data_IF_416655114307
#
_entry.id   IF_416655114307
#
_cell.length_a   1.000
_cell.length_b   1.000
_cell.length_c   1.000
_cell.angle_alpha   90.00
_cell.angle_beta   90.00
_cell.angle_gamma   90.00
#
_symmetry.space_group_name_H-M   'P 1'
#
loop_
_entity.id
_entity.type
_entity.pdbx_description
1 polymer ?
#
# COMPACT_ATOMS: atom_id res chain seq x y z
N UNK A 1 40.09 -16.17 -14.74
CA UNK A 1 41.12 -17.21 -14.06
C UNK A 1 42.35 -16.84 -13.24
N UNK A 2 41.46 -16.87 -11.35
CA UNK A 2 42.50 -16.63 -10.46
C UNK A 2 41.78 -16.71 -9.51
N UNK A 3 40.88 -17.39 -9.00
CA UNK A 3 41.66 -18.22 -7.96
C UNK A 3 42.12 -17.48 -6.60
N UNK A 4 41.83 -17.10 -5.37
CA UNK A 4 41.93 -18.00 -3.78
C UNK A 4 40.92 -17.74 -3.21
N UNK A 5 40.98 -19.28 -2.55
CA UNK A 5 39.82 -19.39 -1.00
C UNK A 5 40.54 -18.98 -0.57
N UNK A 6 39.69 -18.62 1.23
CA UNK A 6 40.23 -18.96 2.08
C UNK A 6 38.56 -17.88 3.48
N UNK A 7 38.39 -18.37 4.60
CA UNK A 7 38.39 -19.38 5.28
C UNK A 7 37.43 -19.68 5.95
N UNK A 8 36.88 -21.07 5.99
CA UNK A 8 36.12 -21.49 7.72
C UNK A 8 36.97 -21.78 8.92
N UNK A 9 35.72 -21.46 9.95
CA UNK A 9 36.26 -22.12 11.02
C UNK A 9 35.76 -20.97 12.25
N UNK A 10 35.63 -21.50 13.04
CA UNK A 10 34.59 -22.61 13.96
C UNK A 10 33.81 -22.39 14.60
N UNK A 11 33.11 -23.25 15.11
CA UNK A 11 32.47 -24.33 16.11
C UNK A 11 32.37 -23.41 17.93
N UNK A 12 31.12 -23.51 18.30
CA UNK A 12 31.19 -24.32 19.86
C UNK A 12 29.50 -24.19 20.37
N UNK A 13 29.61 -25.31 20.09
CA UNK A 13 27.92 -25.53 20.74
C UNK A 13 28.67 -25.67 22.62
N UNK A 14 27.16 -25.54 23.17
CA UNK A 14 27.08 -25.65 24.43
C UNK A 14 25.65 -26.14 25.39
N UNK A 15 25.30 -27.32 25.22
CA UNK A 15 23.65 -27.25 25.87
C UNK A 15 24.26 -27.55 27.62
N UNK A 16 22.98 -27.14 28.13
CA UNK A 16 22.90 -27.31 29.60
C UNK A 16 21.88 -27.72 29.94
N UNK A 17 21.94 -29.80 29.91
CA UNK A 17 21.28 -29.95 30.61
C UNK A 17 21.30 -29.89 32.28
N UNK A 18 20.10 -29.57 32.84
CA UNK A 18 19.93 -29.95 34.75
C UNK A 18 18.94 -30.33 34.71
N UNK A 19 19.26 -31.82 35.31
CA UNK A 19 17.96 -33.01 35.86
C UNK A 19 17.35 -32.23 37.45
N UNK A 20 15.98 -32.56 37.15
CA UNK A 20 15.47 -33.16 38.18
C UNK A 20 15.48 -32.44 39.62
N UNK A 21 13.78 -32.21 39.96
CA UNK A 21 13.45 -32.46 41.19
C UNK A 21 11.53 -32.93 41.05
N UNK A 22 11.75 -34.14 41.59
CA UNK A 22 10.37 -34.65 41.91
C UNK A 22 10.11 -34.39 43.19
N UNK A 23 8.47 -33.68 43.43
CA UNK A 23 7.89 -33.62 44.72
C UNK A 23 6.70 -34.92 44.81
N UNK A 24 7.05 -35.64 45.30
CA UNK A 24 5.80 -36.08 45.66
C UNK A 24 4.72 -35.55 47.03
N UNK A 25 3.50 -35.33 46.36
CA UNK A 25 2.43 -35.06 46.95
C UNK A 25 1.40 -36.32 47.26
N UNK A 26 1.24 -36.24 48.86
CA UNK A 26 0.16 -37.20 49.17
C UNK A 26 -1.43 -36.88 48.56
N UNK A 27 -2.35 -37.54 48.42
CA UNK A 27 -3.67 -37.78 48.01
C UNK A 27 -4.43 -36.61 49.58
N UNK A 28 -4.92 -35.34 48.46
CA UNK A 28 -6.06 -34.92 49.70
C UNK A 28 -7.52 -35.62 49.83
N UNK A 29 -8.27 -35.57 50.45
CA UNK A 29 -9.60 -35.74 50.58
C UNK A 29 -11.06 -35.26 49.04
N UNK A 30 -11.53 -36.14 48.03
CA UNK A 30 -11.54 -35.14 47.33
C UNK A 30 -12.91 -34.55 47.26
N UNK A 31 -13.29 -33.52 46.73
CA UNK A 31 -14.26 -32.72 46.31
C UNK A 31 -15.81 -33.21 45.88
N UNK A 32 -17.01 -32.65 46.88
CA UNK A 32 -18.14 -33.53 46.21
C UNK A 32 -18.09 -32.69 44.71
N UNK A 33 -18.92 -33.23 43.97
CA UNK A 33 -19.39 -33.12 42.67
C UNK A 33 -20.92 -32.04 42.94
N UNK A 34 -20.05 -30.86 42.28
CA UNK A 34 -20.59 -28.82 42.13
C UNK A 34 -21.37 -29.98 40.96
N UNK A 35 -23.20 -29.47 41.19
CA UNK A 35 -24.12 -29.92 39.65
C UNK A 35 -23.28 -28.36 38.87
N UNK A 36 -23.07 -29.12 37.59
CA UNK A 36 -22.27 -28.28 36.11
C UNK A 36 -23.61 -27.46 36.21
N UNK A 37 -23.68 -25.52 36.16
CA UNK A 37 -24.74 -25.48 35.19
C UNK A 37 -23.54 -25.06 33.66
N UNK A 38 -25.13 -25.47 32.86
CA UNK A 38 -24.08 -24.85 31.16
C UNK A 38 -23.43 -24.28 31.11
N UNK A 39 -22.01 -24.18 30.91
CA UNK A 39 -21.24 -23.09 30.29
C UNK A 39 -22.06 -22.90 28.65
N UNK A 40 -22.28 -21.53 29.03
CA UNK A 40 -23.04 -20.89 27.68
C UNK A 40 -21.97 -21.40 26.23
N UNK A 41 -22.81 -21.69 25.27
CA UNK A 41 -22.17 -22.25 23.71
C UNK A 41 -21.01 -21.21 23.41
N UNK A 42 -20.15 -21.10 23.07
CA UNK A 42 -19.47 -20.25 22.38
C UNK A 42 -19.96 -19.32 21.59
N UNK A 43 -19.72 -17.68 21.81
CA UNK A 43 -20.10 -16.78 20.57
C UNK A 43 -19.52 -16.95 19.48
N UNK A 44 -20.36 -17.26 18.72
CA UNK A 44 -20.10 -17.23 17.36
C UNK A 44 -18.93 -16.43 16.73
N UNK A 45 -18.31 -16.04 16.11
CA UNK A 45 -17.04 -15.33 16.39
C UNK A 45 -17.73 -14.45 14.79
N UNK A 46 -17.98 -12.97 15.20
CA UNK A 46 -18.32 -12.13 14.18
C UNK A 46 -17.75 -12.34 12.85
N UNK A 47 -18.38 -12.28 12.15
CA UNK A 47 -18.26 -12.65 10.54
C UNK A 47 -16.75 -11.28 10.14
N UNK A 48 -15.98 -12.05 9.81
CA UNK A 48 -14.65 -10.89 9.67
C UNK A 48 -15.18 -9.82 8.96
N UNK A 49 -14.54 -8.22 9.41
CA UNK A 49 -15.35 -6.68 8.63
C UNK A 49 -15.28 -7.21 7.12
N UNK A 50 -16.67 -7.03 6.65
CA UNK A 50 -16.70 -7.13 5.44
C UNK A 50 -16.02 -5.93 4.32
N UNK A 51 -15.31 -5.80 3.78
CA UNK A 51 -14.93 -5.07 2.80
C UNK A 51 -16.30 -4.19 1.46
N UNK A 52 -16.74 -3.04 1.91
CA UNK A 52 -17.46 -2.49 1.42
C UNK A 52 -17.25 -1.41 0.31
N UNK A 53 -15.83 -0.82 0.22
CA UNK A 53 -14.98 -0.01 -0.66
C UNK A 53 -15.44 -0.90 -2.17
N UNK A 54 -15.45 0.14 -2.96
CA UNK A 54 -15.57 -0.03 -4.27
C UNK A 54 -14.49 -0.67 -5.17
N UNK A 55 -14.23 -2.06 -5.11
CA UNK A 55 -13.13 -2.91 -6.21
C UNK A 55 -13.33 -2.37 -7.89
N UNK A 56 -11.93 -1.94 -8.06
CA UNK A 56 -12.17 -1.78 -9.36
C UNK A 56 -10.42 -2.95 -10.13
N UNK A 57 -11.06 -3.78 -10.51
CA UNK A 57 -10.11 -5.42 -10.59
C UNK A 57 -9.23 -4.78 -11.73
N UNK A 58 -9.31 -3.73 -12.39
CA UNK A 58 -8.56 -3.03 -13.63
C UNK A 58 -8.46 -1.70 -14.33
N UNK A 59 -7.95 -1.50 -12.52
CA UNK A 59 -7.28 0.10 -12.83
C UNK A 59 -6.00 0.39 -13.37
N UNK A 60 -5.92 1.35 -14.25
CA UNK A 60 -4.52 1.37 -15.03
C UNK A 60 -3.80 2.34 -13.69
N UNK A 61 -3.12 2.13 -13.91
CA UNK A 61 -1.71 3.10 -12.85
C UNK A 61 -0.43 3.40 -13.70
N UNK A 62 0.02 4.44 -13.36
CA UNK A 62 1.38 5.28 -14.14
C UNK A 62 2.12 5.35 -12.27
N UNK A 63 3.35 5.66 -12.84
CA UNK A 63 3.95 6.52 -11.57
C UNK A 63 4.59 7.67 -11.81
N UNK A 64 4.31 8.92 -10.99
CA UNK A 64 5.22 9.95 -11.34
C UNK A 64 5.85 10.01 -9.79
N UNK A 65 6.82 10.94 -10.02
CA UNK A 65 7.46 11.68 -8.88
C UNK A 65 8.65 12.93 -8.89
N UNK A 66 9.65 12.94 -7.99
CA UNK A 66 9.88 14.34 -7.91
C UNK A 66 10.88 14.55 -9.40
N UNK A 67 11.05 14.18 -10.40
CA UNK A 67 11.92 14.35 -11.61
C UNK A 67 10.85 15.03 -12.68
N UNK A 68 9.81 14.14 -12.34
CA UNK A 68 8.90 14.61 -13.49
C UNK A 68 7.39 15.27 -13.13
N UNK A 69 7.59 15.22 -11.74
CA UNK A 69 6.47 16.28 -11.30
C UNK A 69 6.07 17.73 -12.06
N UNK A 70 4.90 18.00 -11.91
CA UNK A 70 4.57 19.36 -12.56
C UNK A 70 4.95 20.66 -11.56
N UNK A 71 5.66 21.41 -10.86
CA UNK A 71 7.34 21.16 -11.97
C UNK A 71 8.23 20.85 -11.20
N UNK A 72 8.62 20.50 -12.74
CA UNK A 72 9.57 19.37 -12.39
C UNK A 72 10.93 19.90 -11.35
N UNK A 73 11.19 18.31 -10.69
CA UNK A 73 11.96 18.60 -9.28
C UNK A 73 11.37 19.41 -7.94
N UNK A 74 9.62 18.86 -8.19
CA UNK A 74 9.28 19.33 -6.68
C UNK A 74 8.71 18.14 -6.14
N UNK A 75 7.89 18.76 -5.00
CA UNK A 75 6.87 17.58 -4.44
C UNK A 75 5.12 19.01 -4.48
N UNK A 76 5.36 19.83 -5.64
CA UNK A 76 4.20 20.41 -5.28
C UNK A 76 2.78 19.70 -5.68
N UNK A 77 2.00 19.93 -5.28
CA UNK A 77 0.41 19.59 -5.18
C UNK A 77 -0.55 20.55 -5.42
N UNK A 78 -1.84 20.19 -6.80
CA UNK A 78 -2.80 20.94 -6.82
C UNK A 78 -3.60 21.14 -5.75
N UNK A 79 -4.23 19.51 -5.18
CA UNK A 79 -5.43 19.84 -4.21
C UNK A 79 -5.22 19.29 -3.06
N UNK A 80 -4.70 19.92 -2.07
CA UNK A 80 -3.76 19.52 -0.62
C UNK A 80 -5.27 19.63 -0.11
N UNK A 81 -5.30 17.79 0.66
CA UNK A 81 -6.00 17.90 1.57
C UNK A 81 -5.46 17.56 3.19
N UNK A 82 -4.71 16.26 3.12
CA UNK A 82 -3.96 16.03 4.48
C UNK A 82 -2.38 16.13 3.90
N UNK A 83 -1.48 16.63 3.00
CA UNK A 83 -0.34 17.09 3.12
C UNK A 83 -0.48 18.26 2.29
N UNK A 84 0.52 18.95 2.33
CA UNK A 84 0.91 20.63 1.87
C UNK A 84 1.83 19.96 0.83
N UNK A 85 2.40 18.79 0.49
CA UNK A 85 3.06 18.71 -1.21
C UNK A 85 2.98 17.10 -0.94
N UNK A 86 2.99 16.35 -2.15
CA UNK A 86 3.14 15.08 -2.17
C UNK A 86 4.16 13.93 -1.67
N UNK A 87 3.59 13.08 -1.11
CA UNK A 87 4.62 12.43 -0.30
C UNK A 87 3.41 11.47 0.59
N UNK A 88 3.84 11.00 2.07
CA UNK A 88 3.60 9.85 3.28
C UNK A 88 3.69 8.71 2.69
N UNK A 89 3.41 7.77 3.83
CA UNK A 89 4.67 6.68 4.22
C UNK A 89 3.40 5.34 3.67
N UNK A 90 2.35 5.80 3.18
CA UNK A 90 1.28 4.78 2.58
C UNK A 90 0.81 4.06 4.01
N UNK A 91 0.34 4.48 5.24
CA UNK A 91 -0.57 4.12 6.15
C UNK A 91 -1.69 4.50 6.11
N UNK A 92 -3.15 4.13 6.63
CA UNK A 92 -4.37 4.48 6.70
C UNK A 92 -4.31 6.05 7.18
N UNK A 93 -3.46 6.40 8.22
CA UNK A 93 -3.20 7.66 8.80
C UNK A 93 -2.70 9.02 7.51
N UNK A 94 -1.53 8.18 7.33
CA UNK A 94 -0.38 9.00 6.15
C UNK A 94 -0.23 8.21 4.84
N UNK A 95 -1.44 8.29 4.17
CA UNK A 95 -1.80 7.94 2.85
C UNK A 95 -0.56 7.82 1.87
N UNK A 96 -0.16 7.39 0.61
CA UNK A 96 1.14 8.36 -0.29
C UNK A 96 -0.46 9.11 -1.10
N UNK A 97 0.22 10.43 -1.95
CA UNK A 97 -0.29 11.25 -2.78
C UNK A 97 -1.12 10.43 -3.75
N UNK A 98 -1.86 10.34 -5.02
CA UNK A 98 -2.19 10.19 -6.06
C UNK A 98 -3.02 11.00 -6.76
N UNK A 99 -2.51 11.62 -8.06
CA UNK A 99 -3.01 12.10 -8.99
C UNK A 99 -3.94 11.14 -9.44
N UNK A 100 -5.05 11.96 -10.38
CA UNK A 100 -6.00 11.37 -10.77
C UNK A 100 -6.16 12.68 -12.29
N UNK A 101 -7.07 12.20 -13.39
CA UNK A 101 -7.67 12.83 -14.73
C UNK A 101 -8.51 14.08 -13.77
N UNK A 102 -8.44 14.92 -14.52
CA UNK A 102 -9.20 15.97 -14.12
C UNK A 102 -10.05 17.07 -15.42
N UNK A 103 -10.84 17.74 -15.96
CA UNK A 103 -11.67 18.31 -16.90
C UNK A 103 -11.82 20.11 -16.38
N UNK A 104 -11.75 20.99 -17.47
CA UNK A 104 -12.11 22.05 -17.56
C UNK A 104 -13.27 22.80 -17.64
N UNK A 105 -14.12 23.06 -17.38
CA UNK A 105 -15.59 22.91 -17.72
C UNK A 105 -16.33 24.35 -17.36
N UNK A 106 -16.61 25.56 -17.92
CA UNK A 106 -16.61 26.84 -17.84
C UNK A 106 -16.23 27.93 -16.95
N UNK A 107 -14.26 27.31 -16.90
CA UNK A 107 -13.66 27.68 -15.95
C UNK A 107 -13.64 26.98 -14.82
N UNK A 108 -14.28 26.05 -14.45
CA UNK A 108 -14.46 25.56 -13.30
C UNK A 108 -13.64 24.13 -13.53
N UNK A 109 -12.04 23.76 -12.64
CA UNK A 109 -11.28 22.27 -12.87
C UNK A 109 -11.92 21.59 -11.91
N UNK A 110 -12.44 20.25 -12.45
CA UNK A 110 -13.12 19.29 -11.62
C UNK A 110 -12.33 18.09 -11.99
N UNK A 111 -11.67 17.46 -10.41
CA UNK A 111 -11.20 16.13 -10.59
C UNK A 111 -11.94 14.64 -11.11
N UNK A 112 -11.49 14.07 -11.60
CA UNK A 112 -12.26 12.75 -11.74
C UNK A 112 -12.94 11.67 -10.60
N UNK A 113 -11.66 11.85 -9.87
CA UNK A 113 -12.19 11.47 -8.13
C UNK A 113 -12.09 12.58 -7.65
N UNK A 114 -12.96 13.45 -6.57
CA UNK A 114 -13.09 14.02 -5.42
C UNK A 114 -11.53 14.22 -4.93
N UNK A 115 -10.76 15.34 -4.41
CA UNK A 115 -9.62 15.45 -3.27
C UNK A 115 -9.96 14.89 -2.20
N UNK A 116 -9.28 14.09 -1.45
CA UNK A 116 -9.57 13.50 -0.19
C UNK A 116 -10.08 12.34 -0.29
N UNK A 117 -10.33 11.58 -2.10
CA UNK A 117 -10.74 10.15 -1.63
C UNK A 117 -9.57 9.34 -1.19
N UNK A 118 -9.69 8.29 -1.22
CA UNK A 118 -9.04 7.36 -0.43
C UNK A 118 -9.10 5.72 -1.34
N UNK A 119 -8.15 5.37 -1.33
CA UNK A 119 -7.44 4.11 -1.89
C UNK A 119 -6.48 3.17 -0.83
N UNK A 120 -6.87 1.66 -1.43
CA UNK A 120 -5.71 1.12 -1.10
C UNK A 120 -5.64 -0.13 -2.59
N UNK A 121 -3.86 -0.27 -2.93
CA UNK A 121 -3.67 -0.51 -3.92
C UNK A 121 -2.76 -1.90 -3.31
N UNK A 122 -3.01 -3.22 -3.69
CA UNK A 122 -2.99 -4.42 -2.80
C UNK A 122 -1.21 -4.74 -3.22
N UNK A 123 -1.08 -4.38 -4.76
CA UNK A 123 0.11 -4.61 -5.45
C UNK A 123 0.79 -3.61 -4.50
N UNK A 124 1.03 -2.80 -3.72
CA UNK A 124 2.03 -1.76 -3.32
C UNK A 124 2.04 -2.00 -1.72
N UNK A 125 0.89 -2.11 -1.39
CA UNK A 125 0.84 -2.67 0.15
C UNK A 125 0.47 -1.36 0.71
N UNK A 126 0.00 -0.13 0.21
CA UNK A 126 -0.62 1.09 0.59
C UNK A 126 -1.56 1.83 0.59
N UNK A 127 -1.76 2.74 1.46
CA UNK A 127 -3.46 3.29 1.14
C UNK A 127 -2.88 4.71 0.11
N UNK A 128 -3.61 5.71 -0.12
CA UNK A 128 -3.82 6.68 -1.33
C UNK A 128 -4.31 7.52 -1.03
N UNK A 129 -3.86 9.01 -1.43
CA UNK A 129 -4.79 9.70 -1.29
C UNK A 129 -5.39 10.84 -2.48
N UNK A 130 -6.51 11.12 -3.09
CA UNK A 130 -5.90 12.15 -4.13
C UNK A 130 -5.90 13.43 -3.74
N UNK A 131 -4.64 13.77 -4.11
CA UNK A 131 -4.48 14.80 -3.35
C UNK A 131 -3.93 16.23 -4.68
N UNK A 132 -3.86 15.41 -5.78
CA UNK A 132 -3.35 16.10 -7.29
C UNK A 132 -3.94 15.92 -8.21
N UNK A 133 -3.76 15.95 -9.28
CA UNK A 133 -4.06 16.20 -10.89
C UNK A 133 -3.42 15.62 -11.49
N UNK A 134 -3.08 14.49 -12.23
CA UNK A 134 -2.75 14.20 -13.58
C UNK A 134 -3.46 14.76 -14.72
N UNK A 135 -2.57 16.17 -15.59
CA UNK A 135 -2.55 16.81 -16.82
C UNK A 135 -2.52 18.03 -16.35
N UNK A 136 -1.93 18.30 -17.38
CA UNK A 136 -1.25 19.72 -17.83
C UNK A 136 -2.16 20.41 -19.08
N UNK A 137 -2.17 22.00 -19.00
CA UNK A 137 -2.49 22.35 -20.41
C UNK A 137 -4.12 23.08 -20.05
N UNK A 138 -4.84 23.58 -20.69
CA UNK A 138 -6.22 24.23 -20.98
C UNK A 138 -7.07 23.04 -21.50
N UNK A 139 -6.83 21.70 -21.66
CA UNK A 139 -7.57 20.81 -22.21
C UNK A 139 -7.03 19.85 -21.47
N UNK A 140 -6.61 19.65 -20.11
CA UNK A 140 -6.50 18.27 -19.60
C UNK A 140 -7.45 17.10 -20.06
N UNK A 141 -9.27 17.69 -19.98
CA UNK A 141 -9.55 17.00 -20.44
C UNK A 141 -9.61 15.83 -21.75
N UNK A 142 -8.52 16.41 -22.55
CA UNK A 142 -8.18 15.86 -23.96
C UNK A 142 -7.01 14.46 -23.76
N UNK A 143 -5.99 14.62 -23.01
CA UNK A 143 -4.94 13.85 -22.69
C UNK A 143 -5.28 12.32 -21.48
N UNK A 144 -4.51 11.77 -21.69
CA UNK A 144 -4.48 10.18 -21.31
C UNK A 144 -5.17 9.99 -19.78
N UNK A 145 -4.67 10.50 -18.88
CA UNK A 145 -5.31 10.27 -16.99
C UNK A 145 -6.91 10.66 -17.13
N UNK A 146 -7.48 11.69 -17.74
CA UNK A 146 -8.78 11.81 -18.46
C UNK A 146 -9.40 11.03 -19.54
N UNK A 147 -8.75 10.92 -20.62
CA UNK A 147 -9.23 10.59 -21.33
C UNK A 147 -8.59 9.32 -22.29
N UNK A 148 -9.12 8.20 -20.97
CA UNK A 148 -8.26 6.79 -21.06
C UNK A 148 -8.03 6.81 -22.50
N UNK A 149 -9.16 5.95 -23.29
CA UNK A 149 -9.08 5.76 -24.18
C UNK A 149 -7.66 6.19 -25.56
N UNK A 150 -7.01 7.27 -24.73
CA UNK A 150 -5.68 7.92 -25.47
C UNK A 150 -4.58 7.28 -24.98
N UNK A 151 -4.76 6.58 -24.06
CA UNK A 151 -3.56 5.77 -23.85
C UNK A 151 -3.45 4.46 -22.77
N UNK A 152 -4.45 4.72 -22.03
CA UNK A 152 -4.77 3.57 -21.03
C UNK A 152 -4.72 2.07 -21.40
N UNK A 153 -4.23 0.73 -20.90
CA UNK A 153 -4.09 -0.29 -21.00
C UNK A 153 -5.74 -0.40 -21.62
N UNK A 154 -5.90 -1.66 -22.40
CA UNK A 154 -7.55 -1.92 -23.29
C UNK A 154 -8.40 -2.41 -21.89
N UNK A 155 -9.64 -2.25 -21.84
CA UNK A 155 -10.16 -2.95 -20.69
C UNK A 155 -10.28 -1.83 -19.56
N UNK A 156 -9.71 -1.27 -19.27
CA UNK A 156 -9.46 -0.47 -17.95
C UNK A 156 -10.52 1.01 -18.24
N UNK A 157 -11.27 1.62 -17.00
CA UNK A 157 -12.06 2.52 -16.88
C UNK A 157 -11.77 4.03 -16.10
N UNK A 158 -10.70 3.55 -15.30
CA UNK A 158 -10.09 4.73 -14.62
C UNK A 158 -8.56 4.52 -14.94
N UNK A 159 -7.89 5.74 -14.43
CA UNK A 159 -6.54 5.64 -14.85
C UNK A 159 -5.99 6.39 -13.02
N UNK A 160 -4.78 6.06 -12.25
CA UNK A 160 -4.65 6.44 -11.42
C UNK A 160 -3.14 6.78 -11.31
N UNK A 161 -2.59 7.33 -11.31
CA UNK A 161 -0.97 8.13 -11.06
C UNK A 161 -0.30 8.40 -9.95
N UNK A 162 0.50 7.21 -9.87
CA UNK A 162 1.06 7.26 -8.48
C UNK A 162 2.26 8.28 -7.80
N UNK A 163 2.12 8.80 -6.89
CA UNK A 163 3.53 9.58 -6.74
C UNK A 163 4.46 8.88 -5.79
N UNK A 164 5.44 8.44 -6.37
CA UNK A 164 6.56 7.63 -6.47
C UNK A 164 7.65 7.99 -5.23
N UNK A 165 7.72 9.73 -4.65
CA UNK A 165 8.86 10.11 -3.85
C UNK A 165 9.97 10.39 -5.01
N UNK A 166 11.13 9.86 -4.70
CA UNK A 166 11.86 10.12 -5.67
C UNK A 166 13.52 11.15 -5.19
N UNK A 167 13.18 11.97 -4.45
CA UNK A 167 13.63 12.94 -4.07
C UNK A 167 15.15 13.14 -3.95
N UNK A 168 15.54 12.01 -3.29
CA UNK A 168 16.56 10.84 -3.14
C UNK A 168 17.05 9.87 -3.38
N UNK A 169 16.83 10.20 -5.08
CA UNK A 169 16.72 8.52 -5.95
C UNK A 169 17.26 9.43 -7.30
N UNK A 170 18.05 8.44 -8.17
CA UNK A 170 18.33 9.20 -9.26
C UNK A 170 17.09 9.26 -10.60
N UNK A 171 16.87 9.99 -11.40
CA UNK A 171 15.86 10.30 -12.28
C UNK A 171 15.97 9.09 -13.05
N UNK A 172 16.98 8.41 -13.28
CA UNK A 172 16.83 6.32 -14.04
C UNK A 172 16.40 5.39 -13.16
N UNK A 173 16.04 5.75 -11.44
CA UNK A 173 15.82 4.75 -10.58
C UNK A 173 14.07 5.42 -11.13
N UNK A 174 13.96 6.23 -10.78
CA UNK A 174 12.45 6.92 -10.59
C UNK A 174 11.92 6.44 -12.01
N UNK A 175 12.59 6.70 -13.11
CA UNK A 175 11.80 5.74 -14.60
C UNK A 175 11.48 4.44 -14.31
N UNK A 176 12.53 3.67 -13.92
CA UNK A 176 12.39 2.12 -13.29
C UNK A 176 11.05 2.10 -12.79
N UNK A 177 11.42 2.44 -11.58
CA UNK A 177 9.97 2.54 -10.59
C UNK A 177 8.13 2.59 -10.84
N UNK A 178 8.24 3.73 -11.81
CA UNK A 178 7.46 4.42 -12.58
C UNK A 178 7.15 3.49 -13.82
N UNK A 179 7.88 2.72 -14.45
CA UNK A 179 7.77 1.67 -15.88
C UNK A 179 7.23 0.29 -14.84
N UNK A 180 7.31 -0.08 -13.32
CA UNK A 180 7.09 -0.94 -12.66
C UNK A 180 5.72 -0.94 -12.64
N UNK A 181 5.43 0.27 -12.06
CA UNK A 181 4.22 0.43 -11.73
C UNK A 181 2.82 0.82 -13.03
N UNK A 182 3.40 0.87 -13.60
CA UNK A 182 2.82 1.13 -15.07
C UNK A 182 2.15 -0.22 -15.70
N UNK A 183 0.65 -0.42 -15.02
CA UNK A 183 0.18 -1.78 -15.38
C UNK A 183 -1.42 -1.90 -15.05
N UNK A 184 -2.00 -2.66 -15.50
CA UNK A 184 -3.44 -3.24 -14.38
C UNK A 184 -3.44 -3.71 -13.55
N UNK A 185 -3.91 -3.22 -12.30
CA UNK A 185 -3.74 -3.11 -10.95
C UNK A 185 -5.43 -3.16 -9.82
N UNK A 186 -5.56 -4.15 -8.93
CA UNK A 186 -6.83 -3.61 -8.25
C UNK A 186 -6.26 -2.53 -7.32
N UNK A 187 -7.29 -1.86 -7.35
CA UNK A 187 -7.69 -0.53 -6.45
C UNK A 187 -9.10 -0.79 -5.69
N UNK A 188 -9.27 -0.57 -4.14
CA UNK A 188 -10.15 -0.36 -3.45
C UNK A 188 -10.24 0.41 -3.28
N UNK A 189 -11.45 1.65 -3.50
CA UNK A 189 -11.76 2.83 -3.62
C UNK A 189 -12.48 3.11 -2.30
N UNK A 190 -12.06 4.35 -1.61
CA UNK A 190 -13.08 4.36 -0.31
C UNK A 190 -13.04 3.12 0.61
N UNK A 191 -11.97 2.26 1.05
CA UNK A 191 -12.12 1.16 1.81
C UNK A 191 -12.10 1.02 3.07
N UNK A 192 -13.11 0.44 3.75
CA UNK A 192 -13.66 0.49 4.87
C UNK A 192 -13.00 0.00 5.68
N UNK A 193 -12.13 -1.26 5.35
CA UNK A 193 -11.13 -1.45 5.90
C UNK A 193 -9.54 -0.87 6.07
N UNK A 194 -9.07 -0.53 7.52
CA UNK A 194 -7.82 0.31 7.39
C UNK A 194 -6.91 -0.32 8.32
N UNK A 195 -7.13 -1.73 8.38
CA UNK A 195 -5.96 -2.39 8.72
C UNK A 195 -5.53 -3.84 7.85
N UNK A 196 -5.54 -2.98 6.56
CA UNK A 196 -4.78 -3.24 5.31
C UNK A 196 -3.36 -3.66 5.93
N UNK A 197 -2.66 -4.82 5.41
CA UNK A 197 -1.62 -5.05 5.70
C UNK A 197 -0.34 -3.84 4.49
N UNK A 198 0.55 -2.96 5.56
CA UNK A 198 1.17 -2.47 4.94
C UNK A 198 2.52 -2.43 4.35
N UNK A 199 3.38 -2.20 3.48
CA UNK A 199 4.82 -1.66 3.79
C UNK A 199 5.17 -0.05 3.75
N UNK A 200 5.36 0.46 4.89
CA UNK A 200 5.46 1.75 5.16
C UNK A 200 6.64 2.56 4.29
N UNK A 201 6.71 3.88 4.24
CA UNK A 201 7.51 4.15 3.61
C UNK A 201 7.79 5.18 1.87
N UNK A 202 8.08 5.60 1.20
CA UNK A 202 8.37 5.51 -0.14
C UNK A 202 7.98 4.64 -0.63
N UNK A 203 7.33 5.03 -2.41
CA UNK A 203 7.28 3.86 -3.20
C UNK A 203 9.02 3.80 -4.00
N UNK A 204 9.59 4.64 -3.88
CA UNK A 204 10.75 4.48 -4.11
C UNK A 204 11.69 5.14 -3.44
N UNK A 205 12.57 4.07 -2.44
CA UNK A 205 13.74 4.20 -1.69
C UNK A 205 15.14 3.72 -1.84
N UNK A 206 15.98 4.92 -2.37
CA UNK A 206 17.25 4.42 -2.83
C UNK A 206 16.66 3.65 -4.69
N UNK A 207 17.50 2.80 -4.56
CA UNK A 207 16.97 1.87 -6.26
C UNK A 207 15.98 1.04 -5.99
N UNK A 208 15.28 0.60 -4.91
CA UNK A 208 14.07 0.10 -4.32
C UNK A 208 12.81 0.47 -4.78
N UNK A 209 12.13 -0.12 -5.66
CA UNK A 209 10.57 -0.21 -6.07
C UNK A 209 10.01 -1.27 -5.33
N UNK A 210 9.17 -0.42 -4.30
CA UNK A 210 8.51 -0.86 -3.13
C UNK A 210 6.85 -1.29 -3.81
N UNK A 211 7.10 -2.51 -4.89
CA UNK A 211 5.55 -2.88 -5.69
C UNK A 211 6.00 -4.69 -5.56
N UNK A 212 4.77 -4.98 -6.32
CA UNK A 212 5.14 -6.49 -6.71
C UNK A 212 4.46 -7.59 -5.68
N UNK A 213 3.77 -6.88 -4.65
CA UNK A 213 3.14 -7.46 -3.10
C UNK A 213 2.26 -8.50 -3.34
N UNK A 214 1.46 -8.35 -4.94
CA UNK A 214 0.27 -9.44 -5.36
C UNK A 214 -0.87 -8.07 -5.55
N UNK A 215 -2.22 -8.55 -6.11
CA UNK A 215 -3.68 -7.64 -6.33
C UNK A 215 -4.54 -8.16 -5.16
N UNK A 216 -4.29 -9.47 -3.90
CA UNK A 216 -5.10 -9.10 -3.07
C UNK A 216 -5.24 -8.75 -2.07
N UNK A 217 -6.01 -8.14 -1.35
CA UNK A 217 -5.70 -7.81 0.02
C UNK A 217 -5.55 -7.88 0.79
N UNK A 218 -4.37 -8.02 1.80
CA UNK A 218 -3.74 -9.13 3.39
C UNK A 218 -4.32 -8.02 4.33
N UNK A 219 -4.95 -8.87 5.51
CA UNK A 219 -5.26 -8.06 6.72
C UNK A 219 -4.14 -8.34 7.34
N UNK A 220 -3.73 -7.51 8.55
CA UNK A 220 -2.46 -7.18 9.26
C UNK A 220 -2.58 -8.40 10.27
#
# INVERSE_FOLDING_TARGET
MRSLQRRLAGAAAAAVLLAGTSCSGSPGPGPTPESGSPSPPPASAAPPPQESGKVIATAYTTGYGYWDNTPPGSTVISNPVLHQSAGGTGTWADPVTVAVGHSISNGADTLDFPAGTRMYIPNLQKYFIVEDACGDGATPQDIPCHNISRGAARGTTVWFDIWIGGSSSSNSDSRRCEATLTALHTVILEPSVRDYRVTPGDVLSGQACHANYGETPLLR
#
